data_IF_498884577964
#
_entry.id   IF_498884577964
#
_cell.length_a   1.000
_cell.length_b   1.000
_cell.length_c   1.000
_cell.angle_alpha   90.00
_cell.angle_beta   90.00
_cell.angle_gamma   90.00
#
_symmetry.space_group_name_H-M   'P 1'
#
loop_
_entity.id
_entity.type
_entity.pdbx_description
1 polymer ?
#
# COMPACT_ATOMS: atom_id res chain seq x y z
N UNK A 1 0.02 14.45 23.62
CA UNK A 1 1.37 15.46 23.18
C UNK A 1 2.14 15.97 24.13
N UNK A 2 1.56 16.48 25.47
CA UNK A 2 2.54 16.53 26.37
C UNK A 2 3.39 15.66 27.35
N UNK A 3 2.98 14.19 27.26
CA UNK A 3 3.71 13.23 27.65
C UNK A 3 4.86 13.01 26.70
N UNK A 4 5.03 12.76 25.00
CA UNK A 4 5.89 12.95 24.09
C UNK A 4 6.78 14.54 24.38
N UNK A 5 6.47 15.58 24.41
CA UNK A 5 6.64 16.73 24.79
C UNK A 5 7.91 16.15 25.80
N UNK A 6 7.56 16.06 27.17
CA UNK A 6 8.53 15.47 28.50
C UNK A 6 9.22 15.08 28.27
N UNK A 7 9.20 13.77 27.55
CA UNK A 7 9.77 12.40 27.95
C UNK A 7 11.40 13.30 26.44
N UNK A 8 10.56 13.26 25.45
CA UNK A 8 11.50 14.31 24.72
C UNK A 8 13.19 14.86 25.35
N UNK A 9 12.67 16.13 26.41
CA UNK A 9 13.72 16.33 27.54
C UNK A 9 14.58 15.35 28.30
N UNK A 10 13.98 14.30 28.91
CA UNK A 10 14.63 13.22 29.20
C UNK A 10 15.13 12.34 28.78
N UNK A 11 15.02 11.99 27.27
CA UNK A 11 15.68 11.33 26.33
C UNK A 11 16.88 11.83 26.15
N UNK A 12 16.78 13.41 26.00
CA UNK A 12 18.01 14.19 25.60
C UNK A 12 19.42 14.85 26.30
N UNK A 13 18.21 14.40 27.40
CA UNK A 13 19.50 14.49 28.98
C UNK A 13 21.03 13.58 29.29
N UNK A 14 21.98 14.28 28.76
CA UNK A 14 23.40 13.34 28.72
C UNK A 14 23.70 12.82 30.18
N UNK A 15 23.36 14.11 31.14
CA UNK A 15 23.12 13.33 32.73
C UNK A 15 22.82 12.29 33.33
N UNK A 16 21.60 11.46 32.37
CA UNK A 16 21.13 9.93 33.02
C UNK A 16 21.14 9.32 32.31
N UNK A 17 21.95 7.89 32.86
CA UNK A 17 22.51 6.80 32.53
C UNK A 17 21.83 6.27 31.46
N UNK A 18 22.20 5.31 30.27
CA UNK A 18 21.84 4.73 29.11
C UNK A 18 20.72 3.95 29.59
N UNK A 19 20.71 3.14 30.39
CA UNK A 19 19.86 1.92 31.00
C UNK A 19 18.49 2.60 31.40
N UNK A 20 18.82 3.84 31.93
CA UNK A 20 17.97 4.18 32.98
C UNK A 20 16.61 5.06 31.40
N UNK A 21 17.48 5.84 30.60
CA UNK A 21 16.82 6.29 29.58
C UNK A 21 16.03 5.15 28.47
N UNK A 22 16.74 4.22 28.51
CA UNK A 22 16.28 2.84 27.51
C UNK A 22 15.14 2.47 27.92
N UNK A 23 15.15 2.38 29.34
CA UNK A 23 14.28 1.76 30.63
C UNK A 23 13.06 2.18 30.34
N UNK A 24 12.82 4.00 30.50
CA UNK A 24 11.99 5.18 30.09
C UNK A 24 11.32 4.67 29.01
N UNK A 25 12.01 4.41 28.17
CA UNK A 25 11.51 4.23 26.52
C UNK A 25 10.60 2.87 26.46
N UNK A 26 11.06 2.00 27.04
CA UNK A 26 10.77 0.67 27.01
C UNK A 26 9.11 0.47 28.18
N UNK A 27 9.21 1.06 29.04
CA UNK A 27 8.94 1.12 30.00
C UNK A 27 7.62 2.18 29.91
N UNK A 28 7.31 3.25 29.79
CA UNK A 28 6.98 4.42 29.91
C UNK A 28 6.27 4.54 28.47
N UNK A 29 7.37 5.30 27.26
CA UNK A 29 7.01 5.54 26.33
C UNK A 29 6.41 4.56 25.28
N UNK A 30 6.88 3.36 25.20
CA UNK A 30 5.99 2.19 24.48
C UNK A 30 4.75 2.42 24.66
N UNK A 31 4.21 1.97 26.61
CA UNK A 31 3.46 1.84 27.04
C UNK A 31 2.12 2.44 26.90
N UNK A 32 2.41 4.14 26.93
CA UNK A 32 1.55 5.14 26.28
C UNK A 32 1.27 5.00 24.64
N UNK A 33 2.57 5.24 24.31
CA UNK A 33 2.12 5.19 22.70
C UNK A 33 1.70 3.38 21.69
N UNK A 34 1.55 2.62 22.83
CA UNK A 34 0.85 1.15 22.69
C UNK A 34 -0.28 0.95 23.30
N UNK A 35 -0.93 2.26 23.82
CA UNK A 35 -2.15 2.03 24.22
C UNK A 35 -3.28 1.98 23.50
N UNK A 36 -4.35 0.81 23.25
CA UNK A 36 -5.13 0.67 22.39
C UNK A 36 -4.76 -0.04 21.03
N UNK A 37 -3.25 -0.45 21.25
CA UNK A 37 -2.56 -1.38 20.02
C UNK A 37 -3.38 -2.58 19.63
N UNK A 38 -3.30 -3.71 21.14
CA UNK A 38 -4.11 -4.91 21.38
C UNK A 38 -5.39 -4.71 20.46
N UNK A 39 -6.22 -3.82 20.69
CA UNK A 39 -7.89 -3.59 20.59
C UNK A 39 -7.89 -3.24 18.86
N UNK A 40 -7.08 -1.83 18.68
CA UNK A 40 -7.50 -1.26 17.48
C UNK A 40 -6.34 -1.27 16.67
N UNK A 41 -5.18 -2.21 16.51
CA UNK A 41 -4.12 -2.24 15.71
C UNK A 41 -3.30 -0.62 15.48
N UNK A 42 -2.48 -0.72 14.56
CA UNK A 42 -1.77 0.77 14.78
C UNK A 42 -0.87 0.69 12.98
N UNK A 43 -1.40 1.51 12.18
CA UNK A 43 -0.27 1.41 11.32
C UNK A 43 1.13 2.05 11.06
N UNK A 44 1.99 1.87 10.63
CA UNK A 44 3.44 2.41 10.25
C UNK A 44 3.60 3.78 9.91
N UNK A 45 2.64 4.43 9.43
CA UNK A 45 2.71 6.05 9.54
C UNK A 45 2.38 6.53 10.71
N UNK A 46 1.62 5.88 11.72
CA UNK A 46 1.45 6.45 12.91
C UNK A 46 2.34 6.03 13.83
N UNK A 47 3.02 4.64 13.64
CA UNK A 47 4.18 4.59 14.43
C UNK A 47 5.49 5.23 14.26
N UNK A 48 5.49 5.85 12.85
CA UNK A 48 6.57 6.64 12.50
C UNK A 48 7.16 7.77 13.47
N UNK A 49 6.80 8.64 13.88
CA UNK A 49 7.27 9.81 14.75
C UNK A 49 7.19 8.75 15.81
N UNK A 50 6.77 8.17 16.97
CA UNK A 50 7.20 7.30 17.86
C UNK A 50 8.58 6.48 17.56
N UNK A 51 8.79 6.02 16.37
CA UNK A 51 9.84 4.98 15.89
C UNK A 51 11.12 6.20 15.60
N UNK A 52 10.90 7.36 14.86
CA UNK A 52 11.80 8.80 14.64
C UNK A 52 12.47 8.71 16.18
N UNK A 53 11.47 8.96 17.28
CA UNK A 53 12.09 9.39 18.52
C UNK A 53 12.64 8.66 18.98
N UNK A 54 12.63 7.37 18.95
CA UNK A 54 13.47 6.35 19.34
C UNK A 54 14.97 5.96 18.77
N UNK A 55 14.66 6.31 17.27
CA UNK A 55 15.87 5.95 16.86
C UNK A 55 16.52 7.26 16.66
N UNK A 56 16.73 8.41 16.97
CA UNK A 56 17.22 9.34 17.52
C UNK A 56 17.75 9.27 18.67
N UNK A 57 17.08 9.01 19.94
CA UNK A 57 17.83 8.22 20.87
C UNK A 57 18.82 7.12 21.20
N UNK A 58 18.42 6.26 20.08
CA UNK A 58 19.50 5.06 19.85
C UNK A 58 20.75 5.52 19.27
N UNK A 59 21.10 6.42 18.14
CA UNK A 59 21.71 6.88 17.04
C UNK A 59 22.89 7.43 18.54
N UNK A 60 21.90 8.70 19.41
CA UNK A 60 22.92 9.72 20.11
C UNK A 60 23.53 8.69 21.35
N UNK A 61 23.15 7.66 21.27
CA UNK A 61 23.45 6.54 22.28
C UNK A 61 24.63 5.76 22.27
N UNK A 62 24.39 5.07 20.53
CA UNK A 62 25.88 4.54 20.04
C UNK A 62 26.73 5.38 19.92
N UNK A 63 26.50 7.05 19.41
CA UNK A 63 27.33 7.47 18.62
C UNK A 63 27.37 7.59 17.50
N UNK A 64 26.35 6.84 16.95
CA UNK A 64 26.03 6.64 15.66
C UNK A 64 25.96 7.81 14.33
N UNK A 65 26.70 7.25 13.48
CA UNK A 65 26.30 8.85 12.65
C UNK A 65 24.98 8.75 12.08
N UNK A 66 24.68 9.73 11.72
CA UNK A 66 23.36 9.82 10.94
C UNK A 66 23.05 9.07 9.81
N UNK A 67 23.86 8.66 8.64
CA UNK A 67 24.03 7.98 8.01
C UNK A 67 24.60 6.45 8.01
N UNK A 68 24.31 6.02 9.18
CA UNK A 68 24.26 4.93 9.59
C UNK A 68 22.60 3.89 9.35
N UNK A 69 22.67 2.70 8.70
CA UNK A 69 21.36 2.32 8.95
C UNK A 69 20.93 1.28 10.31
N UNK A 70 19.53 1.87 10.75
CA UNK A 70 19.55 1.66 11.72
C UNK A 70 19.08 -0.03 12.43
N UNK A 71 19.13 -0.74 11.56
CA UNK A 71 19.10 -2.19 11.78
C UNK A 71 20.24 -2.49 12.81
N UNK A 72 21.21 -2.03 12.26
CA UNK A 72 22.71 -2.61 13.41
C UNK A 72 22.40 -1.64 14.57
N UNK A 73 22.43 -0.30 15.38
CA UNK A 73 22.36 0.16 16.26
C UNK A 73 20.92 -0.75 16.77
N UNK A 74 19.72 -0.92 16.40
CA UNK A 74 18.35 -1.11 17.17
C UNK A 74 18.53 -3.08 17.64
N UNK A 75 19.48 -3.74 16.73
CA UNK A 75 19.83 -5.20 16.90
C UNK A 75 21.05 -4.94 18.06
N UNK A 76 21.74 -3.96 18.02
CA UNK A 76 23.12 -4.23 18.96
C UNK A 76 22.29 -4.02 20.68
N UNK A 77 21.30 -2.92 20.89
CA UNK A 77 20.60 -2.31 21.89
C UNK A 77 19.39 -3.65 22.19
N UNK A 78 19.23 -4.65 21.39
CA UNK A 78 17.96 -5.71 21.30
C UNK A 78 16.60 -4.66 21.63
N UNK A 79 16.54 -3.67 20.61
CA UNK A 79 15.01 -3.28 20.75
C UNK A 79 14.42 -3.63 18.98
N UNK A 80 13.51 -3.82 19.06
CA UNK A 80 12.95 -4.30 17.44
C UNK A 80 11.98 -2.96 17.45
N UNK A 81 11.45 -3.20 15.81
CA UNK A 81 10.71 -2.16 15.53
C UNK A 81 9.25 -1.71 15.92
N UNK A 82 9.10 -0.23 15.98
CA UNK A 82 7.76 0.10 17.11
C UNK A 82 6.64 -0.56 16.54
N UNK A 83 6.79 -0.67 15.12
CA UNK A 83 5.54 -1.25 14.24
C UNK A 83 5.84 -2.88 14.51
N UNK A 84 6.58 -3.45 14.92
CA UNK A 84 7.03 -4.42 14.71
C UNK A 84 6.39 -5.05 16.02
N UNK A 85 6.76 -4.35 17.31
CA UNK A 85 5.84 -4.50 18.69
C UNK A 85 4.11 -4.30 18.54
N UNK A 86 3.91 -3.19 17.75
CA UNK A 86 2.08 -2.86 17.49
C UNK A 86 1.50 -4.91 16.76
N UNK A 87 2.45 -5.41 15.46
CA UNK A 87 1.95 -6.38 14.99
C UNK A 87 1.44 -7.40 15.95
N UNK A 88 2.66 -7.56 17.15
CA UNK A 88 2.60 -8.53 18.02
C UNK A 88 1.72 -9.00 19.34
N UNK A 89 1.61 -7.22 19.47
CA UNK A 89 0.29 -6.76 20.40
C UNK A 89 -1.11 -7.51 19.67
N UNK A 90 -1.46 -7.21 18.21
CA UNK A 90 -2.66 -7.35 17.11
C UNK A 90 -2.46 -9.15 17.30
N UNK A 91 -1.56 -9.64 17.27
CA UNK A 91 -1.59 -10.89 17.02
C UNK A 91 -2.03 -11.70 18.20
N UNK A 92 -1.48 -11.55 19.98
CA UNK A 92 -1.68 -11.76 20.68
C UNK A 92 -3.15 -11.19 20.94
N UNK A 93 -3.49 -10.28 20.85
CA UNK A 93 -5.31 -9.37 20.92
C UNK A 93 -5.78 -10.83 20.32
N UNK A 94 -5.52 -11.03 18.79
CA UNK A 94 -6.18 -12.26 18.47
C UNK A 94 -6.37 -13.38 18.54
N UNK A 95 -5.56 -13.79 19.26
CA UNK A 95 -5.27 -15.30 20.24
C UNK A 95 -6.07 -15.51 21.24
N UNK A 96 -6.14 -14.44 22.18
CA UNK A 96 -7.08 -14.15 22.91
C UNK A 96 -8.47 -13.94 23.24
N UNK A 97 -9.02 -13.24 21.73
CA UNK A 97 -10.28 -12.84 21.85
C UNK A 97 -10.92 -13.50 20.74
N UNK A 98 -10.03 -14.25 20.00
CA UNK A 98 -11.10 -14.80 18.65
C UNK A 98 -12.12 -15.27 19.00
N UNK A 99 -12.39 -15.93 20.42
CA UNK A 99 -13.31 -17.00 20.58
C UNK A 99 -14.56 -16.53 21.53
N UNK A 100 -14.16 -14.51 21.49
CA UNK A 100 -14.67 -14.05 22.52
C UNK A 100 -16.52 -13.76 22.17
N UNK A 101 -17.16 -14.26 23.23
CA UNK A 101 -18.97 -14.33 22.88
C UNK A 101 -19.39 -12.63 22.87
N UNK A 102 -18.35 -11.65 23.22
CA UNK A 102 -18.49 -10.18 23.43
C UNK A 102 -18.22 -9.46 22.28
N UNK A 103 -18.51 -8.13 22.10
CA UNK A 103 -18.31 -7.21 20.62
C UNK A 103 -16.84 -7.29 20.52
N UNK A 104 -15.83 -7.42 21.59
CA UNK A 104 -14.20 -7.74 21.09
C UNK A 104 -14.30 -8.65 20.31
N UNK A 105 -14.86 -9.63 20.07
CA UNK A 105 -14.09 -10.51 18.78
C UNK A 105 -14.43 -9.84 17.53
N UNK A 106 -15.79 -9.42 17.45
CA UNK A 106 -15.97 -8.16 16.43
C UNK A 106 -15.04 -7.26 16.02
N UNK A 107 -14.76 -6.59 16.90
CA UNK A 107 -13.55 -5.53 16.93
C UNK A 107 -12.09 -6.54 16.45
N UNK A 108 -11.91 -7.19 16.79
CA UNK A 108 -10.53 -7.92 16.63
C UNK A 108 -10.87 -8.43 14.86
N UNK A 109 -11.99 -9.19 14.49
CA UNK A 109 -12.19 -9.46 12.99
C UNK A 109 -11.85 -8.48 12.32
N UNK A 110 -12.65 -7.34 12.95
CA UNK A 110 -12.42 -5.82 12.13
C UNK A 110 -11.32 -5.26 12.07
N UNK A 111 -10.45 -6.06 10.85
CA UNK A 111 -8.95 -5.57 10.17
C UNK A 111 -9.32 -3.99 9.95
N UNK A 112 -8.75 -3.24 11.15
CA UNK A 112 -8.40 -2.17 11.01
C UNK A 112 -7.25 -1.67 9.74
N UNK A 113 -7.73 -1.46 8.63
CA UNK A 113 -7.84 -0.63 7.22
C UNK A 113 -6.14 -0.29 7.35
N UNK A 114 -5.25 -0.73 7.58
CA UNK A 114 -3.79 -0.37 8.03
C UNK A 114 -2.89 -1.38 7.84
N UNK A 115 -3.19 -2.26 6.99
CA UNK A 115 -1.92 -2.31 6.52
C UNK A 115 -0.56 -2.63 5.77
N UNK A 116 -0.38 -1.20 5.74
CA UNK A 116 0.52 -0.57 4.96
C UNK A 116 1.95 -1.56 5.69
N UNK A 117 2.59 -2.76 4.83
CA UNK A 117 4.43 -3.28 5.20
C UNK A 117 4.34 -4.10 6.17
N UNK A 118 2.79 -4.98 5.98
CA UNK A 118 3.51 -6.74 7.32
C UNK A 118 3.46 -7.46 5.99
N UNK A 119 4.01 -8.56 6.16
CA UNK A 119 4.37 -9.83 5.77
C UNK A 119 3.11 -10.58 5.34
N UNK A 120 2.03 -10.35 5.13
CA UNK A 120 1.02 -10.28 4.41
C UNK A 120 0.88 -9.76 3.18
N UNK A 121 1.57 -7.99 3.12
CA UNK A 121 1.43 -7.39 1.65
C UNK A 121 2.82 -8.50 0.70
N UNK A 122 3.76 -8.69 1.30
CA UNK A 122 4.36 -9.35 0.44
C UNK A 122 4.28 -10.60 0.10
N UNK A 123 2.82 -11.15 0.61
CA UNK A 123 2.22 -12.33 0.08
C UNK A 123 1.30 -12.02 -1.08
N UNK A 124 0.52 -10.71 -0.81
CA UNK A 124 -0.38 -10.44 -1.44
C UNK A 124 -0.43 -10.00 -2.61
N UNK A 125 1.15 -9.49 -2.93
CA UNK A 125 2.48 -8.86 -3.95
C UNK A 125 2.47 -9.97 -5.24
N UNK A 126 2.20 -11.37 -4.20
CA UNK A 126 2.63 -12.69 -5.28
C UNK A 126 1.30 -12.93 -6.07
N UNK A 127 1.88 -13.31 -7.62
CA UNK A 127 1.03 -13.46 -8.45
C UNK A 127 0.12 -14.85 -8.09
N UNK A 128 -1.27 -14.40 -8.13
CA UNK A 128 -2.48 -15.59 -7.51
C UNK A 128 -1.92 -16.52 -6.06
N UNK A 129 -1.52 -15.57 -5.25
CA UNK A 129 -1.15 -16.14 -4.22
C UNK A 129 -2.46 -16.75 -2.99
N UNK A 130 -3.84 -16.54 -3.63
CA UNK A 130 -4.78 -16.70 -3.01
C UNK A 130 -5.28 -18.51 -3.07
N UNK A 131 -4.33 -18.55 -4.41
CA UNK A 131 -4.15 -20.17 -4.60
C UNK A 131 -3.29 -20.75 -4.14
N UNK A 132 -1.98 -20.31 -4.41
CA UNK A 132 -1.01 -20.72 -3.92
C UNK A 132 -0.74 -20.98 -2.70
N UNK A 133 -1.22 -19.91 -1.81
CA UNK A 133 -0.85 -20.16 -0.36
C UNK A 133 -1.83 -21.45 0.30
N UNK A 134 -2.74 -22.08 -0.11
CA UNK A 134 -3.00 -23.44 -0.26
C UNK A 134 -2.01 -24.62 -0.06
N UNK A 135 -1.28 -24.33 -1.50
CA UNK A 135 0.08 -25.62 -1.43
C UNK A 135 0.71 -25.61 -0.28
N UNK A 136 1.07 -26.22 0.03
CA UNK A 136 2.29 -26.74 1.48
C UNK A 136 3.29 -26.28 0.90
N UNK A 137 4.17 -26.98 -0.18
CA UNK A 137 5.14 -26.57 -0.62
C UNK A 137 5.57 -25.21 -0.93
N UNK A 138 4.67 -24.40 -1.44
CA UNK A 138 4.85 -23.27 -1.83
C UNK A 138 4.98 -22.36 -0.69
N UNK A 139 3.88 -22.77 0.63
CA UNK A 139 4.05 -22.10 1.81
C UNK A 139 5.08 -22.34 2.29
N UNK A 140 5.88 -23.43 2.08
CA UNK A 140 7.15 -23.88 2.93
C UNK A 140 8.38 -22.73 2.73
N UNK A 141 8.24 -22.71 1.28
CA UNK A 141 9.15 -21.73 0.45
C UNK A 141 9.15 -20.33 0.77
N UNK A 142 7.51 -19.93 0.45
CA UNK A 142 7.41 -18.69 1.43
C UNK A 142 7.68 -18.09 2.77
N UNK A 143 7.64 -19.42 3.44
CA UNK A 143 8.37 -19.36 5.00
C UNK A 143 9.89 -19.05 5.01
N UNK A 144 10.53 -20.34 4.40
CA UNK A 144 12.10 -19.99 4.58
C UNK A 144 13.06 -18.28 3.81
N UNK A 145 12.03 -18.03 2.79
CA UNK A 145 12.17 -16.83 2.44
C UNK A 145 12.01 -15.77 2.92
N UNK A 146 11.10 -15.65 3.90
CA UNK A 146 10.88 -15.02 5.17
C UNK A 146 11.08 -14.82 6.71
N UNK A 147 11.80 -16.13 7.42
CA UNK A 147 12.51 -16.36 8.61
C UNK A 147 13.55 -15.09 8.41
N UNK A 148 14.56 -15.07 7.21
CA UNK A 148 15.47 -14.00 7.72
C UNK A 148 15.14 -12.63 8.37
N UNK A 149 13.60 -12.18 7.97
CA UNK A 149 13.50 -10.61 8.14
C UNK A 149 12.37 -10.98 9.29
N UNK A 150 11.62 -11.79 9.94
CA UNK A 150 10.94 -11.75 10.18
C UNK A 150 10.99 -13.07 11.54
N UNK A 151 10.04 -12.85 12.62
CA UNK A 151 10.27 -13.79 13.66
C UNK A 151 8.91 -14.90 13.44
N UNK A 152 9.29 -15.87 13.71
CA UNK A 152 8.53 -17.13 13.30
C UNK A 152 6.82 -17.37 13.90
N UNK A 153 6.37 -16.22 15.29
CA UNK A 153 5.14 -16.23 15.28
C UNK A 153 4.47 -15.09 14.37
N UNK A 154 5.45 -14.37 13.68
CA UNK A 154 4.91 -13.24 13.07
C UNK A 154 4.38 -13.77 11.88
N UNK A 155 5.14 -14.80 11.20
CA UNK A 155 5.06 -15.61 9.56
C UNK A 155 3.64 -16.81 10.15
N UNK A 156 3.76 -17.28 11.58
CA UNK A 156 2.50 -18.00 11.46
C UNK A 156 1.20 -17.42 11.21
N UNK A 157 1.23 -16.39 11.89
CA UNK A 157 0.24 -15.04 11.90
C UNK A 157 -0.12 -15.27 10.64
N UNK A 158 0.53 -14.53 9.90
CA UNK A 158 0.05 -13.84 8.42
C UNK A 158 -0.19 -15.20 7.80
N UNK A 159 0.28 -16.62 7.63
CA UNK A 159 0.02 -17.67 7.12
C UNK A 159 -1.50 -17.60 7.16
N UNK A 160 -2.16 -17.60 8.40
CA UNK A 160 -3.27 -18.19 9.00
C UNK A 160 -4.36 -17.22 8.39
N UNK A 161 -4.20 -15.56 8.93
CA UNK A 161 -4.64 -14.50 7.61
C UNK A 161 -5.02 -14.92 6.35
N UNK A 162 -3.73 -14.87 5.68
CA UNK A 162 -3.40 -15.09 4.39
C UNK A 162 -4.81 -16.71 3.56
N UNK A 163 -4.28 -17.50 4.53
CA UNK A 163 -5.36 -19.03 4.15
C UNK A 163 -7.17 -18.50 4.64
N UNK A 164 -7.47 -17.44 5.64
CA UNK A 164 -8.48 -17.38 6.09
C UNK A 164 -8.96 -16.13 4.73
N UNK A 165 -8.15 -15.12 4.30
CA UNK A 165 -8.59 -14.72 2.72
C UNK A 165 -8.76 -15.35 1.67
N UNK A 166 -7.84 -16.70 1.62
CA UNK A 166 -7.60 -17.46 0.19
C UNK A 166 -9.00 -17.98 0.20
N UNK A 167 -9.78 -18.34 1.33
CA UNK A 167 -11.37 -18.90 1.24
C UNK A 167 -12.68 -18.56 1.11
N UNK A 168 -12.21 -16.81 1.58
CA UNK A 168 -13.04 -15.83 0.74
C UNK A 168 -13.10 -15.33 -0.45
N UNK A 169 -11.50 -15.43 -0.51
CA UNK A 169 -11.52 -14.89 -1.76
C UNK A 169 -10.96 -16.03 -3.00
N UNK A 170 -11.71 -16.72 -3.42
CA UNK A 170 -11.80 -17.62 -4.34
C UNK A 170 -11.69 -17.62 -6.02
N UNK A 171 -11.68 -15.81 -6.53
CA UNK A 171 -12.34 -15.58 -7.76
C UNK A 171 -10.87 -14.94 -7.76
N UNK A 172 -10.73 -14.41 -9.24
CA UNK A 172 -9.22 -13.49 -10.55
C UNK A 172 -9.18 -12.48 -9.63
N UNK A 173 -10.37 -11.75 -8.79
CA UNK A 173 -10.08 -10.82 -7.98
C UNK A 173 -10.12 -11.04 -6.94
N UNK A 174 -9.08 -10.52 -6.24
CA UNK A 174 -8.42 -10.46 -5.07
C UNK A 174 -8.37 -9.31 -4.01
N UNK A 175 -7.82 -8.52 -2.95
CA UNK A 175 -7.65 -7.96 -2.18
C UNK A 175 -6.08 -7.82 -2.29
N UNK A 176 -5.59 -6.25 -2.42
CA UNK A 176 -4.09 -6.13 -2.52
C UNK A 176 -3.72 -5.69 -1.34
N UNK A 177 -2.37 -5.75 -1.50
CA UNK A 177 -1.33 -5.36 -0.08
C UNK A 177 -2.14 -4.17 0.28
N UNK A 178 -2.66 -3.25 0.25
CA UNK A 178 -2.71 -2.43 0.90
C UNK A 178 -4.63 -2.06 0.84
N UNK A 179 -4.89 -0.83 1.53
CA UNK A 179 -6.61 -1.43 1.92
C UNK A 179 -6.88 -0.45 0.43
N UNK A 180 -8.27 -0.78 0.19
CA UNK A 180 -8.79 -0.39 -0.92
C UNK A 180 -8.06 -1.09 -2.43
N UNK A 181 -7.17 -1.45 -2.08
CA UNK A 181 -6.89 -2.00 -3.53
C UNK A 181 -7.12 -3.34 -4.04
N UNK A 182 -7.10 -3.35 -4.94
CA UNK A 182 -7.56 -4.81 -5.51
C UNK A 182 -7.01 -5.40 -6.27
N UNK A 183 -6.46 -6.81 -7.00
CA UNK A 183 -5.73 -7.33 -7.90
C UNK A 183 -6.24 -8.05 -8.63
N UNK A 184 -6.02 -8.59 -9.72
CA UNK A 184 -6.68 -9.47 -11.00
C UNK A 184 -5.33 -9.68 -11.55
N UNK A 185 -4.85 -10.91 -11.19
CA UNK A 185 -3.87 -11.51 -11.84
C UNK A 185 -4.33 -11.34 -13.30
N UNK A 186 -3.34 -11.26 -14.35
CA UNK A 186 -3.87 -11.86 -16.42
C UNK A 186 -4.89 -10.61 -16.36
N UNK A 187 -5.78 -9.57 -16.29
CA UNK A 187 -6.60 -9.02 -16.39
C UNK A 187 -6.80 -8.53 -17.87
N UNK A 188 -5.54 -8.04 -18.33
CA UNK A 188 -5.60 -7.51 -19.85
C UNK A 188 -5.03 -8.98 -20.29
N UNK A 189 -6.08 -9.45 -21.44
CA UNK A 189 -5.62 -10.07 -22.55
C UNK A 189 -4.54 -9.98 -23.40
N UNK A 190 -3.28 -11.23 -23.66
CA UNK A 190 -2.47 -11.25 -24.39
C UNK A 190 -2.57 -10.31 -25.55
N UNK A 191 -3.69 -10.63 -26.32
CA UNK A 191 -3.75 -9.90 -27.65
C UNK A 191 -3.94 -8.44 -27.53
N UNK A 192 -4.59 -7.88 -26.31
CA UNK A 192 -4.68 -6.66 -26.45
C UNK A 192 -3.22 -5.93 -25.71
N UNK A 193 -2.60 -6.62 -25.24
CA UNK A 193 -1.04 -6.13 -24.77
C UNK A 193 -0.65 -6.08 -26.15
N UNK A 194 -0.66 -6.93 -26.85
CA UNK A 194 0.32 -7.22 -28.18
C UNK A 194 -0.21 -5.82 -29.28
N UNK A 195 -1.59 -5.69 -29.48
CA UNK A 195 -1.96 -4.20 -29.66
C UNK A 195 -1.75 -2.86 -29.46
N UNK A 196 -1.55 -2.96 -28.18
CA UNK A 196 -1.02 -1.97 -27.73
C UNK A 196 0.13 -1.31 -27.82
N UNK A 197 0.97 -2.65 -27.88
CA UNK A 197 2.91 -2.32 -28.58
C UNK A 197 3.08 -1.99 -30.00
N UNK A 198 1.90 -2.77 -30.52
CA UNK A 198 2.29 -2.85 -32.37
C UNK A 198 1.58 -0.69 -32.38
N UNK A 199 0.47 -0.41 -31.62
CA UNK A 199 -0.07 0.98 -31.82
C UNK A 199 1.05 2.09 -31.23
N UNK A 200 1.42 2.23 -30.01
CA UNK A 200 2.52 2.76 -29.50
C UNK A 200 3.88 2.85 -30.38
N UNK A 201 4.27 1.67 -31.11
CA UNK A 201 5.35 2.00 -32.06
C UNK A 201 5.14 2.92 -33.25
N UNK A 202 3.73 2.62 -33.66
CA UNK A 202 3.83 3.57 -34.72
C UNK A 202 3.32 5.32 -34.32
N UNK A 203 3.08 5.34 -33.10
CA UNK A 203 3.11 7.17 -32.30
C UNK A 203 4.34 7.15 -31.92
N UNK A 204 5.22 6.12 -31.32
CA UNK A 204 6.53 7.05 -31.15
C UNK A 204 7.40 7.51 -32.53
N UNK A 205 7.39 7.35 -33.93
CA UNK A 205 7.58 7.36 -34.52
C UNK A 205 6.60 8.67 -35.53
N UNK A 206 7.16 10.00 -34.64
CA UNK A 206 6.95 11.31 -35.36
C UNK A 206 7.20 11.69 -36.40
N UNK A 207 7.88 10.90 -37.48
CA UNK A 207 8.80 11.49 -38.37
C UNK A 207 7.84 11.28 -39.66
N UNK A 208 7.05 10.16 -39.43
CA UNK A 208 6.06 9.58 -40.41
C UNK A 208 4.67 9.49 -40.64
N UNK A 209 4.15 10.91 -39.61
CA UNK A 209 2.38 10.85 -39.42
C UNK A 209 2.15 12.32 -40.07
N UNK A 210 1.04 12.33 -40.75
CA UNK A 210 1.10 13.35 -41.41
C UNK A 210 -0.29 14.45 -40.36
N UNK A 211 0.49 14.02 -38.83
CA UNK A 211 -0.53 14.81 -37.41
C UNK A 211 0.53 16.02 -37.67
N UNK A 212 -0.19 17.19 -37.76
CA UNK A 212 0.41 18.61 -37.60
C UNK A 212 0.58 18.68 -35.82
N UNK A 213 1.88 19.27 -35.64
CA UNK A 213 2.54 19.00 -34.46
C UNK A 213 1.74 20.21 -33.97
N UNK A 214 0.81 19.60 -32.56
CA UNK A 214 -0.24 20.25 -31.71
C UNK A 214 -0.10 21.60 -31.33
N UNK A 215 1.57 22.58 -31.47
CA UNK A 215 1.65 23.32 -31.07
C UNK A 215 1.56 24.54 -31.87
N UNK A 216 1.28 24.14 -33.55
CA UNK A 216 0.74 24.67 -34.47
C UNK A 216 -0.63 25.04 -34.66
N UNK A 217 -1.95 24.64 -33.98
CA UNK A 217 -2.95 24.54 -34.28
C UNK A 217 -3.30 25.21 -32.60
N UNK A 218 -3.36 25.25 -31.40
CA UNK A 218 -3.18 25.87 -30.18
C UNK A 218 -3.24 27.21 -30.58
N UNK A 219 -4.24 28.03 -30.09
CA UNK A 219 -4.37 29.72 -29.65
C UNK A 219 -3.01 30.33 -28.67
N UNK A 220 -2.56 30.77 -28.64
CA UNK A 220 -1.69 31.23 -27.90
C UNK A 220 -2.57 31.34 -25.87
N UNK A 221 -3.20 30.95 -25.64
CA UNK A 221 -3.97 31.22 -24.27
C UNK A 221 -3.22 30.41 -23.45
N UNK A 222 -2.76 31.22 -22.43
CA UNK A 222 -1.68 30.86 -21.06
C UNK A 222 -2.79 29.61 -20.52
N UNK A 223 -2.07 28.63 -20.45
CA UNK A 223 -2.57 27.55 -19.30
C UNK A 223 -2.05 27.54 -18.44
N UNK A 224 -3.03 27.89 -17.41
CA UNK A 224 -2.73 28.08 -15.86
C UNK A 224 -2.35 26.38 -15.57
N UNK A 225 -1.00 25.67 -15.73
CA UNK A 225 -0.44 24.46 -15.22
C UNK A 225 -0.71 24.56 -13.45
N UNK A 226 -2.15 24.12 -13.23
CA UNK A 226 -1.82 23.56 -11.66
C UNK A 226 -1.05 22.70 -11.56
N UNK A 227 0.26 22.81 -11.42
CA UNK A 227 1.23 21.83 -11.39
C UNK A 227 1.39 22.17 -10.04
N UNK A 228 1.09 20.75 -8.91
CA UNK A 228 1.38 20.84 -7.51
C UNK A 228 2.55 20.86 -6.71
N UNK A 229 2.63 21.76 -5.73
CA UNK A 229 4.22 22.75 -5.73
C UNK A 229 5.05 21.57 -5.49
N UNK A 230 6.33 22.25 -5.80
CA UNK A 230 7.76 21.32 -5.98
C UNK A 230 7.51 20.20 -4.88
N UNK A 231 7.39 19.79 -3.55
CA UNK A 231 7.60 18.93 -3.03
C UNK A 231 7.47 17.21 -3.25
N UNK A 232 6.68 17.24 -4.48
CA UNK A 232 6.48 15.18 -4.50
C UNK A 232 6.37 15.04 -6.18
N UNK A 233 7.67 15.71 -6.80
CA UNK A 233 7.80 14.97 -7.74
C UNK A 233 8.08 13.90 -8.58
N UNK A 234 8.45 12.78 -7.59
CA UNK A 234 8.68 11.64 -7.50
C UNK A 234 7.92 11.08 -8.59
N UNK A 235 6.92 11.39 -8.87
CA UNK A 235 6.03 10.06 -9.50
C UNK A 235 5.45 11.28 -10.88
N UNK A 236 5.96 12.14 -10.84
CA UNK A 236 5.91 12.91 -12.16
C UNK A 236 6.68 12.83 -13.68
N UNK A 237 6.11 11.91 -13.98
CA UNK A 237 7.23 11.82 -15.79
C UNK A 237 7.40 12.84 -16.31
N UNK A 238 8.43 13.90 -16.64
CA UNK A 238 8.65 15.03 -17.60
C UNK A 238 8.43 14.45 -18.97
N UNK A 239 8.00 12.70 -19.57
CA UNK A 239 8.58 12.54 -20.66
C UNK A 239 7.20 12.16 -21.24
N UNK A 240 6.49 11.22 -20.08
CA UNK A 240 5.13 10.46 -20.31
C UNK A 240 4.27 11.12 -19.81
N UNK A 241 3.32 12.15 -19.99
CA UNK A 241 2.38 12.50 -19.66
C UNK A 241 1.11 12.28 -20.04
N UNK A 242 -0.24 11.57 -19.66
CA UNK A 242 -1.71 11.36 -19.76
C UNK A 242 -2.32 12.22 -19.07
N UNK A 243 -2.95 13.72 -19.86
CA UNK A 243 -3.86 14.59 -19.41
C UNK A 243 -4.89 13.82 -19.07
N UNK A 244 -5.87 14.55 -17.98
CA UNK A 244 -6.74 13.65 -17.39
C UNK A 244 -7.90 13.70 -18.47
N UNK A 245 -8.03 12.52 -19.04
CA UNK A 245 -9.41 11.64 -19.96
C UNK A 245 -10.53 12.15 -19.31
N UNK A 246 -11.66 12.18 -19.79
CA UNK A 246 -12.96 11.58 -19.71
C UNK A 246 -13.56 10.08 -20.08
N UNK A 247 -14.09 9.48 -19.36
CA UNK A 247 -14.43 8.32 -19.89
C UNK A 247 -15.64 8.22 -19.69
N UNK A 248 -16.83 7.23 -20.30
CA UNK A 248 -18.46 7.32 -20.28
C UNK A 248 -17.99 5.89 -19.98
N UNK A 249 -18.97 4.50 -18.97
CA UNK A 249 -19.02 4.05 -18.74
C UNK A 249 -20.48 3.69 -18.56
N UNK A 250 -20.82 2.58 -19.94
CA UNK A 250 -22.57 2.74 -20.49
C UNK A 250 -22.97 1.42 -19.21
N UNK A 251 -24.15 0.94 -18.91
CA UNK A 251 -24.89 -0.21 -18.41
C UNK A 251 -24.57 -1.28 -18.45
N UNK A 252 -23.77 -1.60 -19.71
CA UNK A 252 -22.82 -3.50 -19.89
C UNK A 252 -21.30 -2.99 -19.47
N UNK A 253 -21.43 -2.48 -19.04
CA UNK A 253 -19.69 -1.88 -18.22
C UNK A 253 -18.39 -1.52 -19.96
N UNK A 254 -18.61 -1.54 -21.15
CA UNK A 254 -18.54 -0.71 -22.02
C UNK A 254 -18.23 0.98 -21.64
N UNK A 255 -16.71 0.46 -22.06
CA UNK A 255 -16.06 2.29 -21.64
C UNK A 255 -15.92 2.79 -23.24
N UNK A 256 -16.64 4.37 -23.03
CA UNK A 256 -15.96 4.89 -24.61
C UNK A 256 -15.56 6.36 -23.99
N UNK A 257 -14.41 6.93 -25.03
CA UNK A 257 -13.27 7.78 -24.23
C UNK A 257 -13.99 8.95 -24.82
N UNK A 258 -14.01 9.79 -24.41
CA UNK A 258 -15.03 10.98 -24.81
C UNK A 258 -13.97 12.43 -24.77
N UNK A 259 -13.22 12.43 -24.38
CA UNK A 259 -12.40 13.80 -24.47
C UNK A 259 -11.10 13.18 -25.30
N UNK A 260 -10.23 14.06 -26.34
CA UNK A 260 -9.00 14.18 -26.47
C UNK A 260 -7.67 13.42 -25.33
N UNK A 261 -7.24 12.04 -25.95
CA UNK A 261 -5.80 11.82 -25.33
C UNK A 261 -4.97 12.79 -25.55
N UNK A 262 -4.04 13.15 -25.01
CA UNK A 262 -2.91 14.08 -25.20
C UNK A 262 -1.75 13.07 -26.45
N UNK A 263 -1.43 14.08 -27.25
CA UNK A 263 -0.52 13.39 -28.10
C UNK A 263 -1.31 12.25 -29.01
N UNK A 264 -2.69 11.44 -28.60
CA UNK A 264 -3.25 11.17 -29.59
C UNK A 264 -4.56 11.40 -30.54
N UNK A 265 -4.20 11.30 -31.81
CA UNK A 265 -5.12 11.56 -32.39
C UNK A 265 -6.62 10.57 -32.83
N UNK A 266 -7.71 11.07 -32.05
CA UNK A 266 -8.56 9.66 -32.22
C UNK A 266 -9.15 9.23 -33.62
N UNK A 267 -8.97 10.39 -34.67
CA UNK A 267 -9.46 9.64 -36.24
C UNK A 267 -7.80 8.87 -37.03
N UNK A 268 -7.01 9.42 -36.23
CA UNK A 268 -5.41 8.65 -36.95
C UNK A 268 -5.16 7.59 -36.38
N UNK A 269 -5.87 7.98 -34.79
CA UNK A 269 -5.14 6.72 -33.82
C UNK A 269 -6.09 5.74 -33.52
N UNK A 270 -7.55 5.43 -34.14
CA UNK A 270 -8.83 5.12 -33.68
C UNK A 270 -8.49 3.81 -33.02
N UNK A 271 -7.89 2.93 -33.94
CA UNK A 271 -7.58 1.59 -33.04
C UNK A 271 -6.74 1.43 -31.62
N UNK A 272 -6.30 2.93 -31.19
CA UNK A 272 -5.20 2.48 -29.73
C UNK A 272 -6.52 3.55 -29.29
N UNK A 273 -7.21 4.11 -29.80
CA UNK A 273 -8.75 4.50 -28.72
C UNK A 273 -9.47 3.25 -28.33
N UNK A 274 -9.68 2.30 -29.36
CA UNK A 274 -10.21 1.41 -29.33
C UNK A 274 -9.70 0.44 -28.48
N UNK A 275 -8.01 -0.29 -28.23
CA UNK A 275 -7.52 -0.85 -27.61
C UNK A 275 -7.82 -0.35 -26.29
N UNK A 276 -7.45 0.91 -26.12
CA UNK A 276 -7.87 1.22 -24.41
C UNK A 276 -8.79 1.41 -24.11
N UNK A 277 -9.65 1.72 -24.47
CA UNK A 277 -11.71 1.53 -24.35
C UNK A 277 -11.51 -0.21 -23.56
N UNK A 278 -11.37 -1.69 -24.42
CA UNK A 278 -10.95 -2.96 -24.22
C UNK A 278 -10.12 -2.88 -22.64
N UNK A 279 -9.28 -2.03 -22.80
CA UNK A 279 -8.35 -2.51 -21.57
C UNK A 279 -9.28 -1.82 -20.32
N UNK A 280 -9.50 -0.75 -20.13
CA UNK A 280 -10.64 -0.02 -18.98
C UNK A 280 -11.80 -0.64 -18.93
N UNK A 281 -12.25 -1.46 -19.78
CA UNK A 281 -12.87 -2.32 -19.57
C UNK A 281 -13.40 -3.60 -18.59
N UNK A 282 -12.02 -4.13 -18.40
CA UNK A 282 -11.10 -4.91 -17.60
C UNK A 282 -11.31 -4.32 -16.45
N UNK A 283 -10.73 -2.92 -16.11
CA UNK A 283 -10.56 -2.40 -14.95
C UNK A 283 -11.90 -1.84 -14.32
N UNK A 284 -12.93 -1.83 -14.90
CA UNK A 284 -14.36 -1.67 -14.51
C UNK A 284 -14.54 -2.02 -13.08
N UNK A 285 -14.53 -3.48 -13.17
CA UNK A 285 -14.92 -4.34 -11.95
C UNK A 285 -13.72 -3.94 -10.70
N UNK A 286 -12.28 -3.53 -11.04
CA UNK A 286 -11.20 -3.16 -10.32
C UNK A 286 -11.93 -1.94 -9.43
N UNK A 287 -12.42 -0.68 -10.35
CA UNK A 287 -13.40 0.30 -9.64
C UNK A 287 -14.47 0.45 -9.01
N UNK A 288 -15.37 -0.53 -9.36
CA UNK A 288 -16.21 -0.95 -8.68
C UNK A 288 -16.17 -1.06 -6.77
N UNK A 289 -15.00 -1.94 -7.42
CA UNK A 289 -15.07 -2.31 -5.82
C UNK A 289 -14.24 -1.79 -4.77
N UNK A 290 -13.38 -0.53 -5.63
CA UNK A 290 -12.41 0.24 -4.93
C UNK A 290 -13.39 1.14 -4.67
N UNK A 291 -14.25 1.69 -5.14
CA UNK A 291 -15.44 2.42 -5.01
C UNK A 291 -16.25 2.44 -4.41
N UNK A 292 -17.17 0.62 -4.11
CA UNK A 292 -17.84 0.57 -2.96
C UNK A 292 -16.95 0.43 -1.41
N UNK A 293 -15.53 0.02 -1.60
CA UNK A 293 -15.38 0.14 -0.14
C UNK A 293 -14.91 1.47 0.07
N UNK A 294 -15.29 2.42 -0.90
CA UNK A 294 -14.71 3.86 -0.16
C UNK A 294 -15.67 4.72 0.00
N UNK A 295 -17.07 4.00 0.04
CA UNK A 295 -17.94 4.76 0.15
C UNK A 295 -18.46 4.68 1.70
N UNK A 296 -18.66 5.95 2.64
CA UNK A 296 -18.59 5.87 3.85
C UNK A 296 -20.17 5.31 4.19
N UNK A 297 -21.15 5.03 3.52
CA UNK A 297 -22.03 4.68 4.00
C UNK A 297 -22.01 2.94 3.67
N UNK A 298 -20.92 2.51 3.41
CA UNK A 298 -21.00 1.25 3.79
C UNK A 298 -20.31 0.83 4.95
N UNK A 299 -20.58 1.49 5.79
CA UNK A 299 -19.54 1.47 6.90
C UNK A 299 -20.54 0.61 7.82
N UNK A 300 -21.99 -0.43 7.87
CA UNK A 300 -22.84 -0.93 8.19
C UNK A 300 -22.62 -2.70 8.35
N UNK A 301 -22.13 -2.93 7.19
CA UNK A 301 -21.61 -4.64 6.41
C UNK A 301 -20.06 -5.00 6.37
N UNK A 302 -19.38 -5.01 7.49
CA UNK A 302 -17.89 -4.77 7.70
C UNK A 302 -17.92 -6.70 7.76
N UNK A 303 -19.00 -7.63 7.23
CA UNK A 303 -18.65 -8.74 7.17
C UNK A 303 -18.28 -9.15 6.19
N UNK A 304 -18.97 -8.38 4.87
CA UNK A 304 -19.49 -9.08 3.62
C UNK A 304 -18.99 -7.90 2.59
N UNK A 305 -17.40 -6.98 3.16
CA UNK A 305 -16.86 -6.19 2.56
C UNK A 305 -16.07 -7.01 1.56
N UNK A 306 -16.22 -6.88 0.46
CA UNK A 306 -16.06 -7.65 -1.38
C UNK A 306 -14.39 -7.18 -1.43
#
# INVERSE_FOLDING_TARGET
>A
MAATRAGYWFLINRGISMAIRAQFVRSVLMSIGSYGWKLFGMNKERCRPIQMALDVSIRSELCASRYISMTRPQKKMRMTTVYYKACLARWRAHQKWKNSITWISNLIEITTHTQKQTWLAEIKNKPSWNKKIKNTEIREKWIKEFQPHFEEQVINYAIDEALYYSDIFTGSLVPGAVDCTYIVDDCVPEELLNDICITIRSTEDVSSTGVPKWDSIIGKGETKFVIPTKENNKYLSKKYQWLPTEFDINANGFVDILSYIYNLHPEIHEKMYETLERIFEKFVPLFNNVLTDSCKQNNKNDKTRI
#
